data_IF_513374185025
#
_entry.id   IF_513374185025
#
_cell.length_a   1.000
_cell.length_b   1.000
_cell.length_c   1.000
_cell.angle_alpha   90.00
_cell.angle_beta   90.00
_cell.angle_gamma   90.00
#
_symmetry.space_group_name_H-M   'P 1'
#
loop_
_entity.id
_entity.type
_entity.pdbx_description
1 polymer ?
#
# COMPACT_ATOMS: atom_id res chain seq x y z
N UNK A 1 -35.21 36.64 13.48
CA UNK A 1 -34.89 35.85 13.51
C UNK A 1 -33.69 35.34 12.64
N UNK A 2 -32.47 35.02 13.24
CA UNK A 2 -31.56 34.83 12.60
C UNK A 2 -31.39 33.95 11.53
N UNK A 3 -30.44 33.37 10.71
CA UNK A 3 -30.47 32.28 9.82
C UNK A 3 -29.27 32.12 10.22
N UNK A 4 -29.44 30.37 10.56
CA UNK A 4 -28.52 29.56 11.77
C UNK A 4 -27.30 29.52 10.55
N UNK A 5 -25.72 29.73 10.46
CA UNK A 5 -24.86 29.29 9.72
C UNK A 5 -24.82 28.36 9.25
N UNK A 6 -25.27 27.34 10.00
CA UNK A 6 -25.27 25.91 9.92
C UNK A 6 -25.85 25.66 9.01
N UNK A 7 -26.89 26.14 8.08
CA UNK A 7 -27.48 25.55 7.08
C UNK A 7 -26.83 25.80 5.78
N UNK A 8 -25.56 26.45 5.41
CA UNK A 8 -24.99 26.88 4.50
C UNK A 8 -23.89 25.56 4.42
N UNK A 9 -23.67 24.62 4.95
CA UNK A 9 -22.51 23.72 5.04
C UNK A 9 -23.02 22.58 4.39
N UNK A 10 -22.29 22.53 2.81
CA UNK A 10 -23.04 21.28 2.66
C UNK A 10 -21.87 19.99 2.56
N UNK A 11 -22.00 18.85 3.30
CA UNK A 11 -21.31 18.05 3.60
C UNK A 11 -20.49 17.24 1.89
N UNK A 12 -19.93 17.19 1.51
CA UNK A 12 -19.74 16.32 0.36
C UNK A 12 -19.90 14.79 1.00
N UNK A 13 -20.92 13.66 0.20
CA UNK A 13 -20.76 12.42 0.61
C UNK A 13 -19.22 12.13 0.95
N UNK A 14 -19.22 11.22 1.79
CA UNK A 14 -18.35 10.15 1.98
C UNK A 14 -17.26 9.45 0.80
N UNK A 15 -18.23 9.16 -0.23
CA UNK A 15 -17.78 8.88 -1.70
C UNK A 15 -17.08 10.12 -2.77
N UNK A 16 -16.85 10.87 -2.59
CA UNK A 16 -16.57 12.41 -3.22
C UNK A 16 -15.86 12.81 -2.50
N UNK A 17 -15.43 12.72 -1.25
CA UNK A 17 -13.94 12.81 -0.63
C UNK A 17 -12.78 11.89 -0.59
N UNK A 18 -13.47 10.55 -1.13
CA UNK A 18 -12.46 9.09 -0.82
C UNK A 18 -12.32 8.75 -2.39
N UNK A 19 -13.46 8.99 -3.43
CA UNK A 19 -13.98 7.96 -4.07
C UNK A 19 -14.72 6.82 -3.96
N UNK A 20 -15.58 6.56 -4.83
CA UNK A 20 -16.25 5.30 -4.89
C UNK A 20 -15.49 4.31 -4.52
N UNK A 21 -15.03 3.52 -3.24
CA UNK A 21 -13.89 2.43 -3.42
C UNK A 21 -14.55 1.78 -4.07
N UNK A 22 -14.55 0.56 -5.27
CA UNK A 22 -15.11 -0.32 -5.65
C UNK A 22 -14.28 -1.58 -4.46
N UNK A 23 -15.04 -2.61 -4.25
CA UNK A 23 -14.63 -3.43 -3.29
C UNK A 23 -12.89 -3.60 -3.85
N UNK A 24 -11.86 -3.30 -2.71
CA UNK A 24 -10.68 -4.23 -3.09
C UNK A 24 -10.40 -5.69 -3.09
N UNK A 25 -10.63 -6.24 -3.93
CA UNK A 25 -10.97 -7.77 -4.52
C UNK A 25 -11.42 -7.57 -5.67
N UNK A 26 -10.42 -8.16 -6.70
CA UNK A 26 -11.05 -8.35 -7.92
C UNK A 26 -10.62 -7.03 -9.06
N UNK A 27 -9.43 -7.03 -9.54
CA UNK A 27 -9.32 -7.25 -10.93
C UNK A 27 -9.78 -5.67 -12.21
N UNK A 28 -9.11 -5.03 -11.68
CA UNK A 28 -9.39 -3.73 -12.88
C UNK A 28 -7.88 -3.64 -13.83
N UNK A 29 -7.65 -3.82 -14.49
CA UNK A 29 -6.69 -4.01 -15.90
C UNK A 29 -7.09 -2.59 -16.75
N UNK A 30 -6.42 -1.72 -15.73
CA UNK A 30 -6.53 -0.19 -16.66
C UNK A 30 -5.28 0.29 -16.62
N UNK A 31 -4.79 0.59 -17.99
CA UNK A 31 -3.33 0.93 -18.72
C UNK A 31 -3.77 2.77 -18.28
N UNK A 32 -2.85 2.86 -16.79
CA UNK A 32 -2.31 4.54 -16.39
C UNK A 32 -1.98 4.40 -15.12
N UNK A 33 -0.36 4.42 -15.00
CA UNK A 33 -0.04 4.87 -14.00
C UNK A 33 0.40 3.52 -12.59
N UNK A 34 0.89 2.18 -12.94
CA UNK A 34 1.41 0.97 -12.67
C UNK A 34 2.17 0.99 -11.01
N UNK A 35 1.84 2.18 -10.62
CA UNK A 35 2.78 2.43 -9.29
C UNK A 35 2.59 2.04 -7.67
N UNK A 36 1.30 1.66 -8.03
CA UNK A 36 0.81 0.89 -6.81
C UNK A 36 0.02 -0.37 -6.67
N UNK A 37 0.32 -1.11 -7.27
CA UNK A 37 -0.49 -2.41 -7.48
C UNK A 37 0.53 -3.65 -7.15
N UNK A 38 -0.37 -4.36 -6.11
CA UNK A 38 0.15 -5.72 -5.89
C UNK A 38 -0.01 -6.77 -6.84
N UNK A 39 1.29 -7.13 -7.16
CA UNK A 39 1.20 -8.05 -8.38
C UNK A 39 2.87 -8.79 -7.79
N UNK A 40 2.39 -10.37 -7.97
CA UNK A 40 3.58 -11.66 -7.65
C UNK A 40 4.55 -11.54 -8.44
N UNK A 41 5.82 -11.53 -8.49
CA UNK A 41 7.10 -11.16 -8.93
C UNK A 41 8.19 -12.54 -8.76
N UNK A 42 8.99 -12.48 -9.78
CA UNK A 42 10.05 -13.85 -9.99
C UNK A 42 11.40 -12.87 -9.12
N UNK A 43 11.31 -13.23 -8.13
CA UNK A 43 12.67 -13.23 -6.79
C UNK A 43 13.64 -12.58 -8.12
N UNK A 44 14.15 -13.54 -9.22
CA UNK A 44 15.65 -13.25 -9.73
C UNK A 44 15.57 -11.82 -10.81
N UNK A 45 13.94 -11.60 -10.78
CA UNK A 45 13.97 -9.93 -11.01
C UNK A 45 14.33 -8.86 -10.29
N UNK A 46 14.50 -9.11 -9.03
CA UNK A 46 14.57 -8.16 -8.41
C UNK A 46 16.20 -7.84 -7.80
N UNK A 47 16.55 -6.60 -8.21
CA UNK A 47 17.58 -6.06 -7.99
C UNK A 47 18.37 -4.92 -7.00
N UNK A 48 19.74 -5.28 -6.17
CA UNK A 48 19.68 -4.22 -5.44
C UNK A 48 19.73 -2.63 -5.49
N UNK A 49 19.03 -1.72 -4.75
CA UNK A 49 19.60 -0.37 -4.90
C UNK A 49 20.33 0.01 -4.62
N UNK A 50 21.30 0.54 -5.17
CA UNK A 50 22.71 0.40 -5.52
C UNK A 50 22.76 2.24 -4.46
N UNK A 51 24.15 2.43 -3.45
CA UNK A 51 23.93 3.34 -2.88
C UNK A 51 22.83 3.93 -1.96
N UNK A 52 22.00 3.05 -1.45
CA UNK A 52 20.59 3.28 -0.24
C UNK A 52 21.42 3.75 1.08
N UNK A 53 21.29 4.74 1.76
CA UNK A 53 21.29 5.00 2.70
C UNK A 53 20.88 3.88 4.19
N UNK A 54 20.10 3.22 3.69
CA UNK A 54 19.68 1.91 4.44
C UNK A 54 20.14 1.10 4.47
N UNK A 55 20.87 0.09 5.20
CA UNK A 55 21.42 -1.15 4.77
C UNK A 55 21.05 -2.11 5.88
N UNK A 56 20.86 -3.27 5.39
CA UNK A 56 20.24 -4.45 5.94
C UNK A 56 21.67 -4.76 6.33
N UNK A 57 22.13 -5.34 7.86
CA UNK A 57 23.01 -6.03 8.43
C UNK A 57 22.50 -7.33 8.73
N UNK A 58 23.21 -7.82 8.25
CA UNK A 58 23.64 -9.35 9.29
C UNK A 58 23.74 -10.02 10.46
N UNK A 59 22.39 -9.38 11.19
CA UNK A 59 22.28 -9.40 12.72
C UNK A 59 21.23 -10.35 12.82
N UNK A 60 21.07 -10.86 14.54
CA UNK A 60 19.62 -11.67 15.04
C UNK A 60 19.03 -11.25 14.58
N UNK A 61 18.53 -10.31 14.33
CA UNK A 61 16.82 -9.86 14.30
C UNK A 61 16.90 -10.12 12.57
N UNK A 62 17.35 -9.84 11.75
CA UNK A 62 17.83 -10.42 10.28
C UNK A 62 17.67 -11.66 10.35
N UNK A 63 17.97 -12.40 10.47
CA UNK A 63 18.00 -14.29 11.02
C UNK A 63 16.66 -14.41 11.52
N UNK A 64 16.26 -13.59 12.27
CA UNK A 64 14.61 -14.05 13.08
C UNK A 64 13.86 -13.96 12.07
N UNK A 65 14.06 -12.68 11.26
CA UNK A 65 12.90 -12.44 10.06
C UNK A 65 13.10 -13.54 9.00
N UNK A 66 14.21 -13.72 8.75
CA UNK A 66 14.15 -15.01 7.46
C UNK A 66 13.29 -16.46 8.37
N UNK A 67 13.51 -16.68 9.40
CA UNK A 67 12.86 -17.70 10.18
C UNK A 67 11.53 -17.89 10.04
N UNK A 68 10.59 -16.23 10.36
CA UNK A 68 9.72 -15.85 10.74
C UNK A 68 8.60 -16.24 9.22
N UNK A 69 9.49 -15.77 8.16
CA UNK A 69 9.31 -15.87 6.57
C UNK A 69 9.08 -17.28 6.12
N UNK A 70 10.03 -18.04 6.91
CA UNK A 70 9.67 -19.37 6.58
C UNK A 70 8.95 -20.57 6.75
N UNK A 71 8.18 -19.76 8.18
CA UNK A 71 6.95 -20.37 8.88
C UNK A 71 5.89 -19.78 8.33
N UNK A 72 6.01 -18.53 8.07
CA UNK A 72 4.68 -17.87 7.91
C UNK A 72 4.75 -17.42 6.75
N UNK A 73 5.38 -17.23 5.54
CA UNK A 73 5.70 -16.64 4.38
C UNK A 73 6.10 -15.23 4.78
N UNK A 74 5.43 -14.08 3.12
CA UNK A 74 5.68 -12.85 3.53
C UNK A 74 4.30 -12.14 3.59
N UNK A 75 3.99 -11.28 4.70
CA UNK A 75 2.42 -10.83 5.41
C UNK A 75 2.17 -9.26 4.35
N UNK A 76 3.21 -8.83 4.20
CA UNK A 76 3.08 -7.25 3.83
C UNK A 76 4.11 -7.47 2.34
N UNK A 77 3.07 -7.02 1.30
CA UNK A 77 3.96 -6.99 -0.05
C UNK A 77 4.84 -5.42 -0.17
N UNK A 78 5.94 -5.84 -0.71
CA UNK A 78 7.14 -5.01 -0.41
C UNK A 78 7.03 -3.49 -2.14
#
# INVERSE_FOLDING_TARGET
MGSRSADKIKFRSFDDLFGEQEPKGVEKETKGTVEDQVVRIVLAELHPFKGHPFRVMEDEEMMEMVESVRQFGVLVPV
#
